data_IF_769472274782
#
_entry.id   IF_769472274782
#
_cell.length_a   1.000
_cell.length_b   1.000
_cell.length_c   1.000
_cell.angle_alpha   90.00
_cell.angle_beta   90.00
_cell.angle_gamma   90.00
#
_symmetry.space_group_name_H-M   'P 1'
#
loop_
_entity.id
_entity.type
_entity.pdbx_description
1 polymer ?
#
# COMPACT_ATOMS: atom_id res chain seq x y z
N UNK A 1 -8.96 -13.79 24.38
CA UNK A 1 -8.52 -15.26 23.00
C UNK A 1 -7.62 -14.36 22.06
N UNK A 2 -6.01 -14.32 22.09
CA UNK A 2 -5.47 -13.67 21.24
C UNK A 2 -5.87 -14.34 19.77
N UNK A 3 -5.37 -13.53 18.82
CA UNK A 3 -5.98 -13.66 17.49
C UNK A 3 -4.72 -14.85 16.66
N UNK A 4 -5.50 -15.85 15.76
CA UNK A 4 -4.67 -17.34 15.65
C UNK A 4 -5.43 -17.65 14.47
N UNK A 5 -4.50 -18.48 13.60
CA UNK A 5 -5.01 -19.08 12.83
C UNK A 5 -6.24 -20.18 13.19
N UNK A 6 -6.47 -20.11 14.44
CA UNK A 6 -7.79 -21.12 14.99
C UNK A 6 -8.91 -20.81 15.66
N UNK A 7 -8.32 -18.96 15.96
CA UNK A 7 -9.52 -18.42 17.08
C UNK A 7 -10.00 -16.93 15.82
N UNK A 8 -9.19 -16.91 14.39
CA UNK A 8 -9.53 -16.47 13.56
C UNK A 8 -10.89 -16.51 13.16
N UNK A 9 -12.25 -15.12 13.44
CA UNK A 9 -13.57 -15.61 13.00
C UNK A 9 -13.99 -15.92 10.85
N UNK A 10 -12.77 -15.45 10.57
CA UNK A 10 -13.14 -15.80 9.10
C UNK A 10 -12.13 -16.72 8.91
N UNK A 11 -12.59 -17.58 8.06
CA UNK A 11 -11.65 -18.64 7.53
C UNK A 11 -10.28 -18.19 6.90
N UNK A 12 -10.53 -16.77 6.06
CA UNK A 12 -9.49 -16.20 5.32
C UNK A 12 -8.47 -16.34 5.89
N UNK A 13 -8.32 -15.71 6.92
CA UNK A 13 -7.34 -15.43 7.92
C UNK A 13 -6.96 -16.72 8.97
N UNK A 14 -7.72 -17.31 9.05
CA UNK A 14 -8.01 -18.79 9.45
C UNK A 14 -7.33 -20.16 8.66
N UNK A 15 -8.59 -20.71 8.48
CA UNK A 15 -8.40 -22.19 7.86
C UNK A 15 -7.55 -22.01 6.22
N UNK A 16 -7.61 -20.62 5.86
CA UNK A 16 -7.04 -20.77 4.53
C UNK A 16 -6.30 -19.15 4.72
N UNK A 17 -5.52 -19.14 5.76
CA UNK A 17 -4.37 -17.90 6.09
C UNK A 17 -3.35 -18.15 5.12
N UNK A 18 -2.36 -19.57 4.56
CA UNK A 18 -1.73 -19.81 3.91
C UNK A 18 -2.27 -19.75 2.31
N UNK A 19 -3.22 -19.61 1.87
CA UNK A 19 -3.91 -19.78 0.52
C UNK A 19 -3.87 -18.19 0.20
N UNK A 20 -4.10 -17.47 1.32
CA UNK A 20 -4.52 -16.06 1.43
C UNK A 20 -3.37 -15.48 1.23
N UNK A 21 -1.81 -15.85 2.15
CA UNK A 21 -0.90 -14.72 2.71
C UNK A 21 -0.46 -13.71 2.10
N UNK A 22 -0.37 -13.79 0.54
CA UNK A 22 0.02 -12.89 -0.53
C UNK A 22 -1.23 -11.77 -0.77
N UNK A 23 -2.12 -11.77 -0.57
CA UNK A 23 -3.42 -11.04 -0.37
C UNK A 23 -3.01 -9.91 1.18
N UNK A 24 -2.15 -10.28 1.98
CA UNK A 24 -1.89 -9.35 2.96
C UNK A 24 -1.13 -8.25 2.92
N UNK A 25 0.09 -8.46 2.55
CA UNK A 25 0.81 -6.37 2.23
C UNK A 25 -0.23 -5.83 1.18
N UNK A 26 -1.22 -6.16 0.67
CA UNK A 26 -1.85 -5.56 -0.50
C UNK A 26 -3.92 -5.55 0.44
N UNK A 27 -4.40 -6.15 0.72
CA UNK A 27 -5.49 -5.76 0.91
C UNK A 27 -5.70 -6.32 2.83
N UNK A 28 -4.67 -5.90 3.75
CA UNK A 28 -5.04 -5.63 5.24
C UNK A 28 -5.15 -4.83 5.49
N UNK A 29 -5.16 -3.84 6.78
CA UNK A 29 -4.57 -2.48 7.00
C UNK A 29 -3.62 -2.49 6.88
N UNK A 30 -2.44 -2.91 7.16
CA UNK A 30 -1.27 -2.59 6.73
C UNK A 30 -0.97 -2.62 5.36
N UNK A 31 -1.79 -3.13 4.40
CA UNK A 31 -2.29 -2.27 2.82
C UNK A 31 -2.49 -1.36 2.66
N UNK A 32 -3.29 -1.29 3.16
CA UNK A 32 -4.07 0.24 3.13
C UNK A 32 -3.20 1.51 3.49
N UNK A 33 -2.94 1.03 4.45
CA UNK A 33 -1.62 2.30 5.32
C UNK A 33 -0.17 2.45 4.35
N UNK A 34 -0.15 1.46 3.55
CA UNK A 34 1.22 1.87 2.99
C UNK A 34 0.77 2.10 1.95
N UNK A 35 0.05 1.88 1.53
CA UNK A 35 -0.71 2.77 -0.11
C UNK A 35 -0.93 4.04 -0.24
N UNK A 36 -2.21 4.32 1.47
CA UNK A 36 -1.53 5.81 1.55
C UNK A 36 -0.33 6.84 2.03
N UNK A 37 0.41 5.94 2.79
CA UNK A 37 1.37 6.18 2.58
C UNK A 37 2.77 7.05 1.30
N UNK A 38 2.46 5.43 0.30
CA UNK A 38 3.01 6.11 -0.55
C UNK A 38 1.95 7.46 -1.61
N UNK A 39 0.77 7.32 -1.81
CA UNK A 39 0.36 7.79 -2.11
C UNK A 39 0.49 9.66 -1.75
N UNK A 40 0.35 9.86 -0.20
CA UNK A 40 1.06 11.12 0.27
C UNK A 40 2.34 11.84 -0.24
N UNK A 41 3.52 10.28 -0.16
CA UNK A 41 4.84 10.54 -0.28
C UNK A 41 4.88 11.38 -1.83
N UNK A 42 4.07 10.41 -2.79
CA UNK A 42 4.40 10.95 -4.28
C UNK A 42 3.33 12.40 -4.14
N UNK A 43 2.24 12.59 -3.90
CA UNK A 43 1.71 13.74 -3.83
C UNK A 43 2.55 14.93 -3.09
N UNK A 44 3.44 15.15 -2.01
CA UNK A 44 4.45 16.03 -1.61
C UNK A 44 5.99 15.91 -2.89
N UNK A 45 6.13 14.96 -3.29
CA UNK A 45 7.18 15.12 -4.21
C UNK A 45 6.82 15.91 -5.83
N UNK A 46 5.01 15.78 -5.91
CA UNK A 46 4.56 16.28 -7.29
C UNK A 46 4.33 18.01 -6.83
N UNK A 47 4.11 18.09 -5.72
CA UNK A 47 4.74 19.77 -5.54
C UNK A 47 5.50 20.12 -5.66
N UNK A 48 6.40 19.25 -5.01
CA UNK A 48 8.20 19.83 -5.27
C UNK A 48 8.68 20.17 -6.17
N UNK A 49 8.22 19.37 -7.41
CA UNK A 49 8.33 19.16 -8.70
C UNK A 49 7.83 20.02 -9.76
N UNK A 50 6.61 20.92 -9.52
CA UNK A 50 6.09 21.84 -9.99
C UNK A 50 6.43 22.74 -9.81
N UNK A 51 7.29 23.97 -10.95
CA UNK A 51 8.08 25.00 -10.95
C UNK A 51 7.21 26.42 -10.02
N UNK A 52 5.96 26.16 -10.08
CA UNK A 52 4.97 27.27 -9.89
C UNK A 52 4.39 27.40 -8.40
N UNK A 53 4.72 26.38 -7.88
CA UNK A 53 4.29 26.18 -6.25
C UNK A 53 5.85 26.45 -5.82
N UNK A 54 6.46 27.56 -5.52
CA UNK A 54 7.76 28.36 -5.25
C UNK A 54 7.54 28.05 -3.53
N UNK A 55 6.57 27.60 -3.14
CA UNK A 55 6.68 27.44 -1.19
C UNK A 55 7.05 26.02 -0.81
N UNK A 56 7.28 25.19 -2.04
CA UNK A 56 7.86 23.68 -1.65
C UNK A 56 8.69 23.38 -2.77
N UNK A 57 10.16 23.88 -2.59
CA UNK A 57 11.16 23.64 -3.82
C UNK A 57 11.33 22.43 -4.09
N UNK A 58 12.36 22.68 -5.15
CA UNK A 58 12.38 20.90 -5.53
C UNK A 58 13.26 20.64 -4.95
N UNK A 59 12.95 18.80 -4.31
CA UNK A 59 13.69 18.65 -3.60
C UNK A 59 15.12 18.52 -3.52
N UNK A 60 15.93 18.32 -3.28
CA UNK A 60 17.09 17.38 -3.24
C UNK A 60 17.23 15.66 -3.72
N UNK A 61 18.64 15.07 -4.43
CA UNK A 61 18.48 13.79 -4.55
C UNK A 61 18.25 12.74 -3.06
N UNK A 62 18.91 13.67 -1.60
CA UNK A 62 19.15 13.13 -0.39
C UNK A 62 17.52 13.02 0.01
N UNK A 63 16.43 14.01 -0.25
CA UNK A 63 15.13 14.11 0.11
C UNK A 63 14.53 13.03 -0.61
N UNK A 64 14.50 13.23 -2.08
CA UNK A 64 14.18 12.36 -2.73
C UNK A 64 14.24 10.85 -2.47
N UNK A 65 15.09 10.46 -1.93
CA UNK A 65 15.71 9.04 -1.81
C UNK A 65 15.11 8.69 -0.30
N UNK A 66 15.35 9.50 0.58
CA UNK A 66 14.18 9.03 1.91
C UNK A 66 12.73 9.15 1.85
N UNK A 67 12.10 9.76 1.08
CA UNK A 67 10.60 10.07 0.52
C UNK A 67 10.68 8.66 -0.12
N UNK A 68 11.72 7.91 -1.36
CA UNK A 68 11.43 7.12 -2.17
C UNK A 68 11.42 5.60 -0.89
N UNK A 69 12.61 5.93 -0.02
CA UNK A 69 12.28 4.35 0.81
C UNK A 69 11.55 4.32 1.95
N UNK A 70 10.69 5.58 1.91
CA UNK A 70 9.17 5.32 3.16
C UNK A 70 8.10 4.91 1.78
N UNK A 71 7.79 5.11 0.65
CA UNK A 71 7.15 4.78 -0.36
C UNK A 71 7.46 2.95 -0.88
N UNK A 72 8.76 2.85 -0.56
CA UNK A 72 9.37 1.54 -1.42
C UNK A 72 9.03 0.37 -0.55
N UNK A 73 9.69 0.64 0.67
CA UNK A 73 10.29 -0.42 1.74
C UNK A 73 9.24 -0.13 3.34
N UNK A 74 7.87 0.07 2.96
CA UNK A 74 6.98 0.22 4.23
C UNK A 74 6.98 -0.74 4.99
N UNK A 75 7.67 -0.53 5.99
CA UNK A 75 7.39 -1.81 7.00
C UNK A 75 6.44 -1.56 8.13
N UNK A 76 6.43 -3.05 8.70
CA UNK A 76 4.93 -3.41 10.04
C UNK A 76 5.29 -2.25 10.75
N UNK A 77 6.67 -1.89 11.81
CA UNK A 77 6.68 -1.06 12.75
C UNK A 77 6.47 0.64 12.19
N UNK A 78 6.33 0.93 10.72
CA UNK A 78 5.64 1.98 10.26
C UNK A 78 4.05 1.94 10.10
N UNK A 79 3.50 1.11 10.28
CA UNK A 79 1.95 0.52 10.51
C UNK A 79 1.42 0.99 12.10
N UNK A 80 1.77 -0.12 12.65
CA UNK A 80 2.41 0.02 13.94
C UNK A 80 2.29 1.38 14.44
N UNK A 81 3.41 2.28 14.03
CA UNK A 81 3.51 3.52 14.31
C UNK A 81 2.36 4.64 14.33
N UNK A 82 1.78 4.22 12.86
CA UNK A 82 0.57 4.78 12.33
C UNK A 82 -0.86 4.62 13.26
N UNK A 83 -0.95 3.15 13.86
CA UNK A 83 -2.11 3.00 14.28
C UNK A 83 -1.89 3.27 16.06
N UNK A 84 -0.31 3.62 16.61
CA UNK A 84 -0.45 4.50 18.24
C UNK A 84 -1.30 5.82 17.77
N UNK A 85 -0.53 6.68 16.44
CA UNK A 85 -0.79 8.22 16.71
C UNK A 85 -2.26 8.11 16.34
N UNK A 86 -3.01 6.91 15.42
CA UNK A 86 -4.26 7.21 15.35
C UNK A 86 -5.10 7.04 16.64
N UNK A 87 -4.55 6.06 17.31
CA UNK A 87 -5.44 6.37 19.12
C UNK A 87 -5.43 7.86 19.54
N UNK A 88 -4.84 9.04 19.39
CA UNK A 88 -5.29 10.04 19.53
C UNK A 88 -5.39 11.27 18.17
N UNK A 89 -5.44 10.55 17.51
CA UNK A 89 -6.57 11.48 16.17
C UNK A 89 -7.39 10.84 16.13
N UNK A 90 -7.74 9.63 16.23
CA UNK A 90 -8.89 9.49 15.58
C UNK A 90 -9.47 9.44 14.00
N UNK A 91 -8.37 9.20 13.55
CA UNK A 91 -8.21 9.37 12.26
C UNK A 91 -7.18 8.58 11.29
N UNK A 92 -7.30 8.01 10.55
CA UNK A 92 -6.44 6.80 10.27
C UNK A 92 -5.58 7.30 8.82
N UNK A 93 -6.40 8.87 8.26
CA UNK A 93 -5.26 9.21 6.95
C UNK A 93 -4.85 10.48 7.89
N UNK A 94 -5.10 11.26 8.85
CA UNK A 94 -4.15 11.77 9.63
C UNK A 94 -2.96 11.33 10.46
N UNK A 95 -3.29 10.26 10.76
CA UNK A 95 -2.60 9.64 11.08
C UNK A 95 -1.02 9.08 10.41
N UNK A 96 -1.18 8.81 9.01
CA UNK A 96 -0.16 8.99 8.01
C UNK A 96 0.50 10.21 7.65
N UNK A 97 -0.07 11.51 7.84
CA UNK A 97 0.23 12.73 7.27
C UNK A 97 0.99 13.11 8.93
N UNK A 98 0.84 12.68 10.19
CA UNK A 98 1.80 12.82 11.44
C UNK A 98 3.08 11.72 10.87
N UNK A 99 2.85 10.87 10.75
CA UNK A 99 4.55 9.56 10.79
C UNK A 99 5.24 10.34 9.62
N UNK A 100 4.31 10.85 8.41
CA UNK A 100 5.01 11.59 7.18
C UNK A 100 6.05 12.40 7.74
N UNK A 101 5.37 13.94 8.57
CA UNK A 101 6.05 14.94 9.73
C UNK A 101 7.24 14.31 10.39
N UNK A 102 7.15 13.00 11.27
CA UNK A 102 7.90 12.81 11.59
C UNK A 102 9.18 12.04 11.40
N UNK A 103 8.69 11.50 9.86
CA UNK A 103 9.88 11.09 9.45
C UNK A 103 10.91 12.54 8.56
N UNK A 104 9.78 13.26 8.26
CA UNK A 104 9.88 14.82 7.32
C UNK A 104 11.17 16.16 8.42
N UNK A 105 10.91 15.50 9.98
CA UNK A 105 11.80 15.81 10.77
C UNK A 105 13.33 15.52 10.80
N UNK A 106 13.85 14.46 10.21
CA UNK A 106 14.96 14.25 10.10
C UNK A 106 15.70 14.96 8.97
N UNK A 107 14.89 15.63 8.04
CA UNK A 107 15.89 15.95 7.36
C UNK A 107 15.31 18.05 7.02
N UNK A 108 16.26 18.89 7.48
CA UNK A 108 15.41 20.43 7.70
C UNK A 108 14.58 20.67 6.16
N UNK A 109 14.84 20.22 5.18
CA UNK A 109 14.62 20.47 3.91
C UNK A 109 13.50 20.27 3.78
N UNK A 110 12.61 18.64 4.38
CA UNK A 110 11.50 18.40 4.42
C UNK A 110 10.63 18.71 5.59
N UNK A 111 11.09 18.61 6.31
CA UNK A 111 10.68 19.98 7.92
C UNK A 111 10.25 21.29 7.57
N UNK A 112 11.02 21.66 6.68
CA UNK A 112 10.86 23.25 6.22
C UNK A 112 8.97 23.24 5.43
N UNK A 113 8.57 22.28 4.55
CA UNK A 113 8.08 21.97 3.93
C UNK A 113 6.69 21.16 4.24
N UNK A 114 6.64 20.28 5.87
CA UNK A 114 5.81 19.14 6.32
C UNK A 114 4.55 19.85 6.32
N UNK A 115 4.03 20.84 6.06
CA UNK A 115 2.71 21.40 6.41
C UNK A 115 2.33 21.67 5.18
N UNK A 116 2.99 21.22 4.06
CA UNK A 116 2.26 20.66 2.73
C UNK A 116 2.01 19.27 2.19
N UNK A 117 2.13 18.74 3.51
CA UNK A 117 1.65 17.13 3.58
C UNK A 117 0.04 17.17 3.44
N UNK A 118 -0.39 16.26 2.50
CA UNK A 118 -1.70 16.69 2.49
C UNK A 118 -2.17 17.87 2.07
N UNK A 119 -1.59 18.88 1.21
CA UNK A 119 -1.91 19.85 0.90
C UNK A 119 -3.13 19.90 -0.52
N UNK A 120 -4.01 20.86 0.07
CA UNK A 120 -5.42 20.53 -0.85
C UNK A 120 -6.00 19.28 -1.11
N UNK A 121 -5.73 18.14 -0.42
CA UNK A 121 -6.60 16.84 -0.66
C UNK A 121 -7.56 16.83 0.53
N UNK A 122 -8.18 16.03 -0.37
CA UNK A 122 -9.66 15.26 0.93
C UNK A 122 -9.01 13.90 1.21
N UNK A 123 -9.11 13.19 2.07
CA UNK A 123 -9.21 12.29 2.70
C UNK A 123 -9.28 11.23 1.63
N UNK A 124 -10.54 11.28 0.77
CA UNK A 124 -10.68 10.46 -0.38
C UNK A 124 -9.88 10.86 -1.74
N UNK A 125 -8.96 11.87 -1.75
CA UNK A 125 -7.78 11.87 -2.50
C UNK A 125 -7.03 10.19 -2.52
N UNK A 126 -7.04 10.36 -1.14
CA UNK A 126 -5.56 9.37 -0.70
C UNK A 126 -6.11 7.83 -0.91
N UNK A 127 -7.39 8.06 0.08
CA UNK A 127 -8.23 7.12 -0.22
C UNK A 127 -8.23 6.05 -1.84
N UNK A 128 -8.95 6.72 -2.47
CA UNK A 128 -9.03 6.26 -3.91
C UNK A 128 -8.21 5.77 -5.01
N UNK A 129 -6.60 6.55 -4.36
CA UNK A 129 -5.66 5.92 -5.15
C UNK A 129 -4.97 4.94 -4.57
N UNK A 130 -5.08 5.12 -3.10
CA UNK A 130 -4.62 3.77 -2.58
C UNK A 130 -5.36 2.70 -2.86
N UNK A 131 -6.84 2.46 -2.59
CA UNK A 131 -7.78 0.85 -3.43
C UNK A 131 -7.34 1.14 -4.77
N UNK A 132 -6.95 1.63 -5.76
CA UNK A 132 -6.51 1.61 -7.41
C UNK A 132 -5.79 0.73 -7.41
N UNK A 133 -3.98 1.11 -6.50
CA UNK A 133 -3.04 0.68 -6.15
C UNK A 133 -3.60 -0.48 -5.57
N UNK A 134 -4.43 -1.13 -4.99
CA UNK A 134 -4.17 -2.13 -4.06
C UNK A 134 -4.94 -3.03 -5.09
N UNK A 135 -5.90 -2.54 -5.72
CA UNK A 135 -6.13 -3.66 -6.45
C UNK A 135 -6.00 -3.65 -7.85
N UNK A 136 -5.17 -2.75 -8.29
CA UNK A 136 -4.24 -2.93 -9.55
C UNK A 136 -2.46 -3.92 -8.86
N UNK A 137 -2.22 -3.90 -7.66
CA UNK A 137 -1.28 -5.03 -7.42
C UNK A 137 -1.99 -6.49 -7.46
N UNK A 138 -3.34 -6.33 -6.51
CA UNK A 138 -3.89 -7.71 -6.65
C UNK A 138 -4.35 -8.44 -7.33
N UNK A 139 -4.60 -7.46 -8.56
CA UNK A 139 -4.93 -8.11 -9.96
C UNK A 139 -3.60 -9.04 -10.60
N UNK A 140 -2.44 -8.15 -10.86
CA UNK A 140 -1.61 -8.26 -11.58
C UNK A 140 -0.26 -8.99 -11.00
N UNK A 141 -0.25 -9.19 -9.48
CA UNK A 141 0.75 -9.92 -9.27
C UNK A 141 0.16 -11.02 -8.27
N UNK A 142 -0.82 -11.17 -8.23
CA UNK A 142 -2.01 -12.29 -7.66
C UNK A 142 -2.78 -12.85 -8.15
N UNK A 143 -3.77 -12.54 -8.67
CA UNK A 143 -4.79 -12.81 -9.59
C UNK A 143 -4.90 -13.26 -11.09
N UNK A 144 -3.87 -12.65 -11.87
CA UNK A 144 -3.65 -12.66 -13.33
C UNK A 144 -2.57 -14.22 -13.09
N UNK A 145 -1.49 -14.03 -12.51
CA UNK A 145 -0.67 -15.60 -12.40
C UNK A 145 -1.56 -17.10 -11.98
N UNK A 146 -2.16 -16.45 -11.02
CA UNK A 146 -3.10 -17.79 -10.95
C UNK A 146 -4.25 -18.44 -11.94
N UNK A 147 -4.62 -17.32 -12.92
CA UNK A 147 -5.51 -17.56 -13.50
C UNK A 147 -5.13 -18.28 -14.94
N UNK A 148 -3.82 -17.77 -15.13
CA UNK A 148 -3.09 -18.41 -16.00
C UNK A 148 -2.75 -19.45 -15.99
N UNK A 149 -2.20 -19.66 -14.75
CA UNK A 149 -1.74 -21.21 -14.35
C UNK A 149 -2.98 -22.49 -14.26
N UNK A 150 -4.11 -22.15 -14.11
CA UNK A 150 -5.43 -22.55 -14.39
C UNK A 150 -5.72 -22.86 -15.67
N UNK A 151 -5.88 -21.95 -16.36
CA UNK A 151 -6.09 -22.00 -18.01
C UNK A 151 -5.03 -23.18 -18.84
N UNK A 152 -3.81 -22.47 -18.53
CA UNK A 152 -2.55 -23.82 -19.03
C UNK A 152 -3.29 -24.67 -18.54
N UNK A 153 -3.35 -25.10 -17.08
CA UNK A 153 -3.63 -26.73 -17.14
C UNK A 153 -4.51 -27.28 -17.66
N UNK A 154 -5.50 -26.08 -17.58
CA UNK A 154 -6.67 -26.80 -18.57
C UNK A 154 -6.35 -26.62 -20.23
N UNK A 155 -5.67 -26.00 -20.49
CA UNK A 155 -5.05 -26.43 -21.94
C UNK A 155 -4.62 -27.71 -22.13
N UNK A 156 -3.74 -27.81 -21.55
CA UNK A 156 -2.71 -28.84 -21.69
C UNK A 156 -3.81 -30.61 -20.97
N UNK A 157 -4.93 -30.48 -20.25
CA UNK A 157 -5.41 -31.39 -20.25
C UNK A 157 -6.56 -31.60 -21.91
N UNK A 158 -6.65 -30.19 -21.92
CA UNK A 158 -7.50 -30.52 -22.88
C UNK A 158 -6.28 -31.05 -24.56
N UNK A 159 -5.07 -30.96 -24.49
CA UNK A 159 -4.71 -31.10 -25.84
C UNK A 159 -3.87 -32.84 -25.05
N UNK A 160 -3.92 -33.12 -24.11
CA UNK A 160 -4.01 -34.80 -23.77
C UNK A 160 -4.58 -35.58 -23.96
N UNK A 161 -6.07 -34.94 -23.78
CA UNK A 161 -7.26 -35.62 -24.21
C UNK A 161 -8.43 -35.60 -25.33
N UNK A 162 -7.29 -34.71 -26.38
CA UNK A 162 -7.97 -34.76 -27.27
C UNK A 162 -8.70 -35.37 -28.40
N UNK A 163 -8.05 -36.95 -27.92
CA UNK A 163 -8.38 -38.15 -29.34
C UNK A 163 -8.90 -39.11 -27.69
N UNK A 164 -9.53 -38.74 -26.98
CA UNK A 164 -10.30 -39.62 -25.70
C UNK A 164 -11.68 -39.57 -26.56
N UNK A 165 -12.24 -40.62 -26.70
CA UNK A 165 -14.13 -40.31 -27.01
C UNK A 165 -14.88 -40.29 -25.25
N UNK A 166 -15.76 -39.48 -25.39
CA UNK A 166 -16.59 -39.49 -24.16
C UNK A 166 -18.07 -39.57 -24.68
N UNK A 167 -18.47 -40.51 -23.65
CA UNK A 167 -19.94 -40.72 -24.37
C UNK A 167 -21.22 -40.46 -23.46
#
# INVERSE_FOLDING_TARGET
MQLSSLTAVSPVDGRYAGKTQALRPIFSEYGLIRFRVMVEVRWLQRLAAHPQITEVPAFSAQANAILNTLAEDFSVEHAERVKEIERTTNHDVKAVEYLLKEQAAKLPELENVSEFIHFACTSEDINNLSHALMLREGRDTVMLPLMRQIADAIRELAIRFADVPML
#
